data_IF_891560613855
#
_entry.id   IF_891560613855
#
_cell.length_a   1.000
_cell.length_b   1.000
_cell.length_c   1.000
_cell.angle_alpha   90.00
_cell.angle_beta   90.00
_cell.angle_gamma   90.00
#
_symmetry.space_group_name_H-M   'P 1'
#
loop_
_entity.id
_entity.type
_entity.pdbx_description
1 polymer ?
#
# COMPACT_ATOMS: atom_id res chain seq x y z
N UNK A 1 -4.47 3.23 22.83
CA UNK A 1 -6.02 3.77 22.09
C UNK A 1 -5.39 3.08 20.66
N UNK A 2 -6.16 2.04 20.03
CA UNK A 2 -6.15 1.83 18.63
C UNK A 2 -7.09 3.17 18.25
N UNK A 3 -6.28 3.49 17.33
CA UNK A 3 -6.99 4.75 16.32
C UNK A 3 -7.92 4.27 15.11
N UNK A 4 -8.94 4.99 14.69
CA UNK A 4 -10.18 4.24 14.40
C UNK A 4 -9.22 4.19 12.75
N UNK A 5 -9.58 3.05 12.45
CA UNK A 5 -8.99 2.51 11.47
C UNK A 5 -10.50 2.33 10.38
N UNK A 6 -10.26 2.52 9.25
CA UNK A 6 -11.67 2.04 8.10
C UNK A 6 -11.42 0.79 7.29
N UNK A 7 -12.63 0.09 6.94
CA UNK A 7 -12.42 -1.15 5.99
C UNK A 7 -11.81 -0.44 4.66
N UNK A 8 -11.55 -1.23 3.69
CA UNK A 8 -10.97 -1.18 2.27
C UNK A 8 -12.39 -0.76 0.86
N UNK A 9 -13.40 -1.39 1.39
CA UNK A 9 -14.36 -0.92 1.19
C UNK A 9 -15.65 0.07 2.02
N UNK A 10 -15.28 0.65 3.13
CA UNK A 10 -15.55 2.05 3.48
C UNK A 10 -14.61 3.23 2.60
N UNK A 11 -13.34 2.99 1.63
CA UNK A 11 -12.70 4.19 1.43
C UNK A 11 -14.08 4.94 0.95
N UNK A 12 -13.87 6.33 0.88
CA UNK A 12 -15.04 6.98 -0.63
C UNK A 12 -13.36 8.15 -0.64
N UNK A 13 -13.93 8.51 -1.96
CA UNK A 13 -12.87 10.02 -2.76
C UNK A 13 -13.00 10.81 -2.22
N UNK A 14 -13.43 11.84 -1.70
CA UNK A 14 -13.62 12.55 -1.03
C UNK A 14 -12.68 12.95 0.16
N UNK A 15 -12.22 11.78 0.84
CA UNK A 15 -11.15 12.37 2.07
C UNK A 15 -9.83 11.80 1.06
N UNK A 16 -8.68 12.84 1.68
CA UNK A 16 -8.03 12.60 0.81
C UNK A 16 -6.92 11.41 1.83
N UNK A 17 -7.49 11.49 3.42
CA UNK A 17 -6.41 10.34 4.10
C UNK A 17 -6.86 9.60 4.79
N UNK A 18 -6.40 8.33 4.50
CA UNK A 18 -7.14 7.15 4.92
C UNK A 18 -5.92 6.39 6.02
N UNK A 19 -6.21 5.81 7.92
CA UNK A 19 -6.13 4.75 8.17
C UNK A 19 -6.77 3.68 7.87
N UNK A 20 -6.33 2.34 7.54
CA UNK A 20 -6.34 1.47 7.36
C UNK A 20 -5.58 0.48 7.85
N UNK A 21 -6.12 -1.03 8.28
CA UNK A 21 -5.52 -1.97 8.91
C UNK A 21 -5.60 -2.70 7.86
N UNK A 22 -5.03 -3.32 7.63
CA UNK A 22 -4.45 -4.44 7.02
C UNK A 22 -3.44 -5.46 6.69
N UNK A 23 -3.56 -6.76 6.12
CA UNK A 23 -2.75 -7.86 5.99
C UNK A 23 -1.97 -7.51 4.63
N UNK A 24 -0.35 -7.26 4.08
CA UNK A 24 0.11 -7.76 2.99
C UNK A 24 -0.20 -9.12 2.35
N UNK A 25 -0.90 -9.15 1.24
CA UNK A 25 -1.08 -10.91 0.79
C UNK A 25 -0.14 -10.69 -0.43
N UNK A 26 0.29 -9.95 -0.99
CA UNK A 26 1.33 -10.27 -2.20
C UNK A 26 2.02 -9.22 -2.11
N UNK A 27 3.41 -9.20 -2.30
CA UNK A 27 4.11 -7.87 -2.19
C UNK A 27 5.55 -8.22 -3.63
N UNK A 28 5.67 -6.94 -4.55
CA UNK A 28 6.46 -7.27 -5.61
C UNK A 28 7.04 -5.44 -5.94
N UNK A 29 8.57 -6.01 -6.01
CA UNK A 29 9.31 -4.50 -6.78
C UNK A 29 8.62 -4.67 -8.06
N UNK A 30 8.44 -3.14 -8.72
CA UNK A 30 8.14 -3.02 -9.91
C UNK A 30 9.56 -2.77 -10.71
N UNK A 31 10.37 -3.44 -11.66
CA UNK A 31 11.40 -3.26 -12.30
C UNK A 31 11.14 -1.21 -13.16
N UNK A 32 12.62 -0.75 -12.79
CA UNK A 32 12.73 1.01 -13.61
C UNK A 32 13.28 0.60 -14.69
N UNK A 33 12.66 0.90 -15.98
CA UNK A 33 13.12 0.59 -17.22
C UNK A 33 14.31 1.75 -17.67
N UNK A 34 14.38 2.43 -16.75
CA UNK A 34 15.51 3.78 -16.88
C UNK A 34 17.04 3.23 -16.39
N UNK A 35 17.20 1.88 -16.17
CA UNK A 35 18.74 1.51 -15.82
C UNK A 35 19.05 2.01 -14.64
N UNK A 36 17.92 2.57 -13.86
CA UNK A 36 18.75 2.69 -12.50
C UNK A 36 18.42 1.42 -11.90
N UNK A 37 18.85 1.13 -10.57
CA UNK A 37 19.54 -0.01 -9.99
C UNK A 37 18.27 0.06 -8.66
N UNK A 38 17.39 1.08 -8.35
CA UNK A 38 16.38 0.88 -7.54
C UNK A 38 15.21 0.97 -8.61
N UNK A 39 14.17 0.11 -7.96
CA UNK A 39 12.79 -0.35 -8.44
C UNK A 39 11.93 0.83 -8.63
N UNK A 40 10.95 0.89 -9.42
CA UNK A 40 10.33 1.59 -10.39
C UNK A 40 9.23 1.96 -8.93
N UNK A 41 8.52 0.91 -8.45
CA UNK A 41 7.21 0.68 -7.43
C UNK A 41 7.58 -0.44 -6.99
N UNK A 42 6.83 -0.18 -5.45
CA UNK A 42 6.80 -1.32 -4.52
C UNK A 42 4.84 -1.35 -4.87
N UNK A 43 4.56 -2.27 -5.46
CA UNK A 43 3.43 -3.14 -5.48
C UNK A 43 2.76 -3.70 -4.51
N UNK A 44 2.15 -3.94 -4.01
CA UNK A 44 1.23 -4.88 -3.10
C UNK A 44 -0.18 -4.93 -3.33
N UNK A 45 -0.71 -6.14 -2.78
CA UNK A 45 -1.80 -6.69 -2.95
C UNK A 45 -2.01 -6.18 -1.23
N UNK A 46 -3.13 -5.46 -0.60
CA UNK A 46 -3.41 -5.53 0.51
C UNK A 46 -5.17 -5.98 0.83
N UNK A 47 -5.26 -6.50 2.23
CA UNK A 47 -6.59 -6.89 2.62
C UNK A 47 -6.55 -6.95 4.08
N UNK A 48 -7.98 -6.57 4.51
CA UNK A 48 -8.46 -6.24 5.47
C UNK A 48 -9.10 -7.08 6.45
N UNK A 49 -9.89 -6.94 7.62
CA UNK A 49 -10.43 -7.86 8.30
C UNK A 49 -11.50 -8.57 8.03
N UNK A 50 -12.49 -7.87 6.73
CA UNK A 50 -13.43 -7.99 6.08
C UNK A 50 -13.44 -9.17 4.95
N UNK A 51 -11.69 -9.26 4.39
CA UNK A 51 -11.80 -9.86 3.16
C UNK A 51 -11.50 -8.62 2.21
N UNK A 52 -11.75 -7.59 1.95
CA UNK A 52 -11.78 -6.52 1.05
C UNK A 52 -10.49 -6.65 0.93
N UNK A 53 -10.47 -6.69 -0.76
CA UNK A 53 -8.93 -6.61 -1.56
C UNK A 53 -8.40 -5.24 -1.78
N UNK A 54 -7.74 -4.54 -1.83
CA UNK A 54 -7.00 -3.50 -3.01
C UNK A 54 -5.41 -3.67 -3.03
N UNK A 55 -5.51 -2.85 -4.14
CA UNK A 55 -3.70 -2.85 -5.07
C UNK A 55 -3.43 -1.36 -4.21
N UNK A 56 -2.45 -1.92 -4.17
CA UNK A 56 -1.53 -0.04 -3.93
C UNK A 56 -0.19 -0.46 -4.37
N UNK A 57 0.36 0.87 -4.85
CA UNK A 57 1.50 0.96 -5.07
C UNK A 57 2.58 2.06 -4.39
N UNK A 58 3.50 1.99 -4.51
CA UNK A 58 4.33 3.08 -3.21
C UNK A 58 5.82 3.12 -4.06
N UNK A 59 5.53 4.17 -5.04
CA UNK A 59 6.82 5.21 -6.05
C UNK A 59 7.91 5.31 -5.43
N UNK A 60 9.21 5.21 -6.25
CA UNK A 60 10.25 5.19 -5.41
C UNK A 60 10.33 6.93 -4.75
N UNK A 61 9.98 7.81 -4.12
CA UNK A 61 10.13 8.89 -3.55
C UNK A 61 9.81 8.08 -2.88
N UNK A 62 9.04 7.22 -1.87
CA UNK A 62 8.32 6.88 -1.10
C UNK A 62 8.86 6.04 -0.17
N UNK A 63 9.47 4.60 -1.15
CA UNK A 63 9.55 3.28 -1.19
C UNK A 63 10.64 3.32 0.61
N UNK A 64 11.58 4.71 0.36
CA UNK A 64 12.64 4.64 1.51
C UNK A 64 12.51 4.68 3.32
N UNK A 65 10.65 4.92 3.45
CA UNK A 65 10.45 5.03 4.39
C UNK A 65 8.93 4.03 4.70
N UNK A 66 8.82 3.33 3.53
CA UNK A 66 8.32 2.21 3.54
C UNK A 66 8.64 1.01 4.69
N UNK A 67 8.56 0.50 5.48
CA UNK A 67 9.31 -0.13 6.63
C UNK A 67 8.26 -1.54 6.47
N UNK A 68 8.32 -2.86 5.86
CA UNK A 68 7.32 -3.85 5.76
C UNK A 68 8.29 -5.39 6.75
N UNK A 69 7.67 -4.78 7.76
CA UNK A 69 8.44 -6.35 8.89
C UNK A 69 7.58 -7.42 8.42
#
# INVERSE_FOLDING_TARGET
>A
MAGAYQYVFAIIIEKENWTIKVKVIRLWYFPSFSGSKAPFSLEMVLMDEEGGKVRASVGKTLTYNLKVF
#
